data_IF_179574658232
#
_entry.id   IF_179574658232
#
_cell.length_a   1.000
_cell.length_b   1.000
_cell.length_c   1.000
_cell.angle_alpha   90.00
_cell.angle_beta   90.00
_cell.angle_gamma   90.00
#
_symmetry.space_group_name_H-M   'P 1'
#
loop_
_entity.id
_entity.type
_entity.pdbx_description
1 polymer ?
#
# COMPACT_ATOMS: atom_id res chain seq x y z
N UNK A 1 -40.91 -25.89 -18.71
CA UNK A 1 -39.37 -26.27 -17.94
C UNK A 1 -38.49 -25.49 -18.97
N UNK A 2 -38.42 -24.88 -20.39
CA UNK A 2 -37.35 -24.46 -21.44
C UNK A 2 -37.41 -22.85 -20.79
N UNK A 3 -38.42 -21.99 -20.50
CA UNK A 3 -38.77 -20.77 -20.00
C UNK A 3 -38.00 -20.24 -18.79
N UNK A 4 -37.92 -21.13 -17.73
CA UNK A 4 -37.50 -21.02 -16.76
C UNK A 4 -35.82 -20.86 -16.94
N UNK A 5 -35.16 -22.20 -17.24
CA UNK A 5 -33.46 -22.19 -17.84
C UNK A 5 -33.19 -20.52 -18.59
N UNK A 6 -34.19 -20.13 -19.34
CA UNK A 6 -33.83 -18.87 -20.40
C UNK A 6 -33.89 -17.72 -18.83
N UNK A 7 -34.58 -18.09 -18.11
CA UNK A 7 -34.49 -16.56 -17.26
C UNK A 7 -33.30 -16.55 -16.33
N UNK A 8 -32.98 -17.65 -15.75
CA UNK A 8 -31.91 -18.29 -15.00
C UNK A 8 -30.61 -17.45 -15.80
N UNK A 9 -30.08 -17.85 -16.90
CA UNK A 9 -28.64 -17.44 -17.90
C UNK A 9 -29.26 -15.93 -18.01
N UNK A 10 -29.80 -14.91 -18.32
CA UNK A 10 -30.12 -13.46 -18.39
C UNK A 10 -30.12 -12.65 -16.55
N UNK A 11 -30.45 -13.42 -15.86
CA UNK A 11 -29.71 -13.20 -14.19
C UNK A 11 -28.57 -13.08 -14.22
N UNK A 12 -27.76 -14.13 -14.54
CA UNK A 12 -26.37 -14.22 -14.23
C UNK A 12 -25.56 -13.41 -14.75
N UNK A 13 -25.71 -12.69 -16.20
CA UNK A 13 -24.83 -11.89 -17.05
C UNK A 13 -25.03 -10.14 -16.62
N UNK A 14 -26.43 -9.94 -15.63
CA UNK A 14 -26.36 -8.86 -15.21
C UNK A 14 -25.28 -8.37 -13.62
N UNK A 15 -24.25 -9.26 -13.28
CA UNK A 15 -23.66 -9.56 -12.35
C UNK A 15 -21.42 -9.35 -12.71
N UNK A 16 -21.81 -9.06 -13.59
CA UNK A 16 -20.75 -8.68 -14.42
C UNK A 16 -20.26 -6.76 -14.38
N UNK A 17 -19.83 -6.81 -12.78
CA UNK A 17 -18.93 -5.13 -12.48
C UNK A 17 -18.39 -5.41 -13.22
N UNK A 18 -17.97 -4.19 -13.31
CA UNK A 18 -16.78 -3.56 -14.81
C UNK A 18 -15.32 -3.67 -14.15
N UNK A 19 -14.95 -4.03 -14.57
CA UNK A 19 -12.93 -3.70 -13.86
C UNK A 19 -12.74 -2.31 -14.49
N UNK A 20 -12.91 -1.61 -13.30
CA UNK A 20 -12.20 -0.72 -13.18
C UNK A 20 -10.88 -0.40 -12.69
N UNK A 21 -10.06 0.41 -13.43
CA UNK A 21 -8.97 0.73 -12.87
C UNK A 21 -9.32 1.76 -11.49
N UNK A 22 -7.94 1.26 -10.76
CA UNK A 22 -7.83 0.98 -9.54
C UNK A 22 -7.01 2.37 -9.15
N UNK A 23 -7.61 3.57 -8.45
CA UNK A 23 -6.48 4.64 -7.68
C UNK A 23 -6.55 4.59 -6.20
N UNK A 24 -5.32 4.38 -5.92
CA UNK A 24 -4.93 4.66 -4.30
C UNK A 24 -4.11 5.45 -3.91
N UNK A 25 -4.64 6.51 -3.07
CA UNK A 25 -3.96 6.83 -1.89
C UNK A 25 -2.82 6.78 -1.56
N UNK A 26 -1.57 7.12 -1.12
CA UNK A 26 -0.36 6.85 -0.94
C UNK A 26 0.04 7.77 0.40
N UNK A 27 -0.26 8.10 1.45
CA UNK A 27 0.88 8.62 2.22
C UNK A 27 1.88 8.19 2.45
N UNK A 28 3.12 9.43 2.41
CA UNK A 28 4.51 9.02 2.65
C UNK A 28 4.67 10.35 3.67
N UNK A 29 5.44 10.29 4.63
CA UNK A 29 5.96 11.18 6.02
C UNK A 29 7.27 12.14 5.41
N UNK A 30 8.04 11.77 4.51
CA UNK A 30 9.37 12.23 3.86
C UNK A 30 8.95 13.59 2.59
N UNK A 31 9.71 14.27 2.54
CA UNK A 31 10.10 15.06 1.60
C UNK A 31 10.27 14.50 0.13
N UNK A 32 9.70 15.56 -1.09
CA UNK A 32 10.04 14.29 -2.29
C UNK A 32 11.47 13.97 -2.92
N UNK A 33 12.31 14.60 -2.04
CA UNK A 33 14.20 14.29 -1.96
C UNK A 33 14.06 13.18 -1.43
N UNK A 34 13.64 12.80 -0.36
CA UNK A 34 14.20 12.23 0.51
C UNK A 34 13.86 10.55 -0.18
N UNK A 35 15.35 9.77 0.04
CA UNK A 35 15.31 8.42 -0.98
C UNK A 35 13.68 7.24 -0.93
N UNK A 36 13.58 7.46 0.56
CA UNK A 36 12.32 6.44 0.44
C UNK A 36 11.24 7.62 0.14
N UNK A 37 11.07 8.32 -0.41
CA UNK A 37 9.84 8.69 -1.12
C UNK A 37 10.12 8.83 -2.65
N UNK A 38 11.60 9.14 -3.26
CA UNK A 38 12.04 8.31 -4.83
C UNK A 38 11.80 7.18 -4.92
N UNK A 39 11.94 6.27 -4.16
CA UNK A 39 12.08 5.22 -4.46
C UNK A 39 10.58 4.43 -4.52
N UNK A 40 9.55 5.37 -3.49
CA UNK A 40 7.87 4.68 -3.65
C UNK A 40 7.36 5.22 -5.06
N UNK A 41 7.90 6.49 -5.09
CA UNK A 41 7.37 7.21 -6.61
C UNK A 41 7.54 5.99 -7.55
N UNK A 42 9.24 5.57 -7.80
CA UNK A 42 9.43 4.52 -8.58
C UNK A 42 8.43 3.56 -8.33
N UNK A 43 8.33 2.79 -7.37
CA UNK A 43 7.32 1.55 -7.05
C UNK A 43 5.65 2.15 -7.59
N UNK A 44 5.55 3.59 -7.39
CA UNK A 44 4.25 3.81 -7.77
C UNK A 44 3.93 3.52 -9.32
N UNK A 45 4.65 3.96 -10.12
CA UNK A 45 5.65 4.06 -11.67
C UNK A 45 5.23 2.40 -12.38
N UNK A 46 5.98 1.53 -11.61
CA UNK A 46 6.09 0.16 -11.67
C UNK A 46 5.50 -0.71 -11.39
N UNK A 47 4.29 -0.37 -10.56
CA UNK A 47 2.82 -0.83 -10.23
C UNK A 47 2.58 -0.37 -11.46
N UNK A 48 2.12 0.74 -11.76
CA UNK A 48 1.35 1.25 -12.97
C UNK A 48 1.67 0.29 -14.43
N UNK A 49 2.76 0.55 -14.65
CA UNK A 49 3.66 -0.25 -15.78
C UNK A 49 2.99 -1.99 -15.78
N UNK A 50 2.85 -3.04 -14.87
CA UNK A 50 2.73 -3.89 -14.40
C UNK A 50 1.47 -4.43 -14.24
N UNK A 51 0.50 -3.03 -14.29
CA UNK A 51 -0.70 -3.53 -14.57
C UNK A 51 -1.22 -2.70 -15.80
N UNK A 52 -0.33 -2.13 -16.09
CA UNK A 52 -1.58 -1.56 -17.86
C UNK A 52 -1.81 -0.52 -17.31
N UNK A 53 -2.10 0.16 -16.11
CA UNK A 53 -2.32 1.13 -15.61
C UNK A 53 -3.88 0.98 -15.20
N UNK A 54 -4.32 -0.14 -15.07
CA UNK A 54 -5.27 -0.85 -13.94
C UNK A 54 -5.10 -0.89 -12.25
N UNK A 55 -4.14 -0.40 -12.29
CA UNK A 55 -3.50 -0.03 -10.76
C UNK A 55 -2.92 1.34 -10.79
N UNK A 56 -3.57 2.28 -10.28
CA UNK A 56 -2.23 3.70 -9.93
C UNK A 56 -2.60 4.44 -8.78
N UNK A 57 -1.30 4.63 -8.21
CA UNK A 57 -0.85 5.09 -6.93
C UNK A 57 -0.40 6.58 -7.11
N UNK A 58 -1.30 7.29 -5.83
CA UNK A 58 -0.74 9.24 -6.21
C UNK A 58 -0.15 8.44 -4.80
N UNK A 59 1.42 9.03 -4.95
CA UNK A 59 2.35 9.31 -3.87
C UNK A 59 1.59 10.87 -3.15
N UNK A 60 0.98 11.41 -1.62
CA UNK A 60 1.17 11.96 -0.90
C UNK A 60 2.35 12.35 -0.19
N UNK A 61 3.27 13.13 -0.28
CA UNK A 61 4.63 13.19 0.54
C UNK A 61 4.76 14.18 1.51
N UNK A 62 5.48 14.59 2.32
CA UNK A 62 5.87 15.67 3.02
C UNK A 62 4.73 15.57 4.35
N UNK A 63 4.23 14.45 4.67
CA UNK A 63 2.87 13.86 5.30
C UNK A 63 2.14 14.83 4.81
N UNK A 64 1.72 15.40 4.00
CA UNK A 64 0.51 16.05 3.28
C UNK A 64 -0.92 15.38 3.21
N UNK A 65 -1.00 14.36 3.35
CA UNK A 65 -2.48 13.37 3.37
C UNK A 65 -2.63 12.97 4.89
N UNK A 66 -1.61 12.45 5.29
CA UNK A 66 -1.22 11.98 7.25
C UNK A 66 0.04 11.90 7.54
N UNK A 67 -0.17 12.91 8.92
CA UNK A 67 1.07 12.77 9.81
C UNK A 67 1.63 11.01 9.89
N UNK A 68 2.89 11.07 9.86
CA UNK A 68 3.25 9.91 9.89
C UNK A 68 3.08 8.90 11.04
N UNK A 69 2.68 9.54 12.53
CA UNK A 69 2.14 8.48 13.62
C UNK A 69 0.89 7.81 12.79
N UNK A 70 -0.16 8.74 12.45
CA UNK A 70 -1.33 8.37 12.04
C UNK A 70 -1.29 7.15 10.84
N UNK A 71 0.12 7.20 9.83
CA UNK A 71 -0.34 6.59 8.97
C UNK A 71 -0.77 5.42 8.76
N UNK A 72 -0.32 4.53 9.63
CA UNK A 72 -0.84 3.17 9.73
C UNK A 72 -2.19 2.96 10.46
N UNK A 73 -2.69 3.64 11.15
CA UNK A 73 -3.92 3.87 11.39
C UNK A 73 -5.22 3.94 9.91
N UNK A 74 -4.79 4.95 9.31
CA UNK A 74 -5.17 4.64 8.12
C UNK A 74 -5.29 3.96 7.23
N UNK A 75 -4.52 2.88 7.42
CA UNK A 75 -4.21 1.85 6.65
C UNK A 75 -5.14 0.65 7.36
N UNK A 76 -5.01 0.52 8.87
CA UNK A 76 -6.16 -0.40 9.55
C UNK A 76 -7.40 -0.01 9.10
N UNK A 77 -8.00 1.33 9.44
CA UNK A 77 -9.06 1.11 8.99
C UNK A 77 -9.53 1.50 8.27
N UNK A 78 -8.92 1.25 6.68
CA UNK A 78 -9.00 1.60 5.27
C UNK A 78 -9.36 2.64 4.95
N UNK A 79 -8.77 4.02 5.40
CA UNK A 79 -9.22 4.93 4.93
C UNK A 79 -8.23 4.79 3.67
N UNK A 80 -7.20 4.65 3.47
CA UNK A 80 -6.22 4.14 2.29
C UNK A 80 -5.56 2.95 2.33
N UNK A 81 -5.37 2.61 0.77
CA UNK A 81 -5.11 0.82 1.12
C UNK A 81 -3.69 0.94 1.15
N UNK A 82 -2.57 1.86 1.04
CA UNK A 82 -1.36 1.71 1.94
C UNK A 82 -0.92 2.95 2.14
N UNK A 83 0.61 2.54 2.52
CA UNK A 83 1.15 4.23 2.86
C UNK A 83 2.41 3.22 4.26
N UNK A 84 3.08 4.27 3.85
CA UNK A 84 4.64 4.24 4.18
C UNK A 84 4.84 4.79 6.12
N UNK A 85 5.55 3.97 6.69
CA UNK A 85 5.72 4.34 8.08
C UNK A 85 7.25 3.43 8.64
N UNK A 86 7.60 3.98 9.23
CA UNK A 86 8.76 3.07 10.54
C UNK A 86 8.25 1.92 10.91
N UNK A 87 8.72 0.77 10.75
CA UNK A 87 8.11 -0.37 11.25
C UNK A 87 8.51 -0.23 12.80
N UNK A 88 10.09 0.45 13.29
CA UNK A 88 10.02 0.25 14.82
C UNK A 88 8.70 1.39 15.56
N UNK A 89 7.78 2.05 14.90
CA UNK A 89 7.16 2.55 15.85
C UNK A 89 5.73 1.69 16.30
N UNK A 90 5.65 0.75 15.65
CA UNK A 90 4.67 -0.66 16.02
C UNK A 90 5.72 -1.52 17.29
N UNK A 91 6.56 -1.07 18.00
CA UNK A 91 7.55 -2.11 18.93
C UNK A 91 6.45 -1.30 20.31
N UNK A 92 5.86 -0.70 20.15
CA UNK A 92 4.41 -0.99 21.39
C UNK A 92 3.19 -2.07 21.22
N UNK A 93 3.33 -2.31 19.92
CA UNK A 93 2.02 -3.68 19.27
C UNK A 93 2.61 -4.69 19.46
N UNK A 94 3.89 -5.22 18.81
CA UNK A 94 4.70 -6.17 19.03
C UNK A 94 6.15 -5.99 19.45
N UNK A 95 7.44 -6.31 19.92
CA UNK A 95 8.55 -6.14 20.21
C UNK A 95 9.05 -6.34 19.04
N UNK A 96 8.65 -7.25 18.00
CA UNK A 96 9.51 -7.42 16.94
C UNK A 96 9.81 -6.50 15.85
N UNK A 97 8.68 -6.14 16.09
CA UNK A 97 9.00 -4.73 15.27
C UNK A 97 9.86 -3.56 15.70
N UNK A 98 10.63 -3.31 16.79
CA UNK A 98 11.37 -2.82 16.89
C UNK A 98 12.97 -3.39 16.85
N UNK A 99 13.13 -4.31 16.08
CA UNK A 99 14.55 -5.03 15.96
C UNK A 99 15.16 -4.10 14.88
N UNK A 100 14.52 -3.24 13.70
CA UNK A 100 15.33 -2.24 12.98
C UNK A 100 16.00 -1.50 13.52
N UNK A 101 15.46 -0.76 14.94
CA UNK A 101 16.30 -0.09 15.67
C UNK A 101 16.91 -0.26 16.50
N UNK A 102 17.49 -1.44 17.52
CA UNK A 102 18.23 -2.23 17.78
C UNK A 102 19.92 -1.18 17.79
N UNK A 103 20.86 -0.49 18.63
CA UNK A 103 21.78 0.05 18.39
C UNK A 103 22.95 -1.42 17.89
N UNK A 104 23.52 -1.37 16.93
CA UNK A 104 24.58 -2.05 17.50
C UNK A 104 24.01 -3.53 16.24
N UNK A 105 22.49 -3.61 16.24
CA UNK A 105 22.13 -5.28 16.20
C UNK A 105 22.58 -5.40 14.52
N UNK A 106 22.04 -4.57 13.55
CA UNK A 106 23.18 -4.65 11.62
C UNK A 106 23.25 -3.25 11.48
N UNK A 107 24.41 -3.14 11.26
CA UNK A 107 25.06 -1.89 10.88
C UNK A 107 25.23 -1.58 9.62
N UNK A 108 25.18 -2.50 8.57
CA UNK A 108 24.80 -2.18 6.61
C UNK A 108 23.93 -3.03 6.60
N UNK A 109 23.77 -3.09 5.74
CA UNK A 109 22.49 -3.55 4.79
C UNK A 109 22.84 -5.22 4.64
N UNK A 110 24.08 -5.81 4.53
CA UNK A 110 24.19 -7.01 4.45
C UNK A 110 24.07 -8.28 5.71
N UNK A 111 24.52 -7.03 6.53
CA UNK A 111 24.34 -7.85 7.88
C UNK A 111 22.04 -7.96 8.09
N UNK A 112 21.87 -6.25 7.91
CA UNK A 112 20.61 -6.35 8.04
C UNK A 112 19.39 -7.25 6.99
N UNK A 113 20.19 -7.86 5.73
CA UNK A 113 19.55 -9.20 5.25
C UNK A 113 19.60 -10.07 5.79
N UNK A 114 20.71 -10.69 6.53
CA UNK A 114 20.19 -12.22 7.47
C UNK A 114 19.50 -12.28 8.47
N UNK A 115 18.81 -10.78 8.70
CA UNK A 115 17.98 -10.96 10.30
C UNK A 115 16.77 -11.67 9.32
#
# INVERSE_FOLDING_TARGET
MKVLNAAFFAAGMAMAAPVLAESWDMPTPYGDSTFHTVNIQQFAKDVEAATNGDLTITVHSAGSLYPHPEIKNAVRSRQVPIGEFFLSRLSNEDLAYGLDSQPFLATNYDDAAKL
#
